data_IF_354660929115
#
_entry.id   IF_354660929115
#
_cell.length_a   1.000
_cell.length_b   1.000
_cell.length_c   1.000
_cell.angle_alpha   90.00
_cell.angle_beta   90.00
_cell.angle_gamma   90.00
#
_symmetry.space_group_name_H-M   'P 1'
#
loop_
_entity.id
_entity.type
_entity.pdbx_description
1 polymer ?
#
# COMPACT_ATOMS: atom_id res chain seq x y z
N UNK A 1 -5.23 10.32 12.96
CA UNK A 1 -4.80 9.09 13.84
C UNK A 1 -4.75 7.96 13.37
N UNK A 2 -3.54 7.93 13.01
CA UNK A 2 -3.15 6.42 12.21
C UNK A 2 -3.45 5.21 13.18
N UNK A 3 -4.20 4.50 13.20
CA UNK A 3 -4.42 3.33 13.54
C UNK A 3 -3.49 1.80 13.71
N UNK A 4 -2.70 1.59 14.54
CA UNK A 4 -1.33 0.28 14.65
C UNK A 4 -2.84 -0.56 14.98
N UNK A 5 -2.59 -1.68 13.99
CA UNK A 5 -3.31 -2.60 14.82
C UNK A 5 -2.11 -3.79 15.22
N UNK A 6 -3.29 -4.57 16.68
CA UNK A 6 -2.61 -5.13 17.02
C UNK A 6 -3.05 -6.57 16.63
N UNK A 7 -1.88 -7.67 17.22
CA UNK A 7 -2.50 -9.15 15.93
C UNK A 7 -3.76 -9.58 16.27
N UNK A 8 -4.56 -9.37 17.16
CA UNK A 8 -5.81 -9.69 17.48
C UNK A 8 -6.47 -8.64 16.12
N UNK A 9 -6.52 -7.44 15.94
CA UNK A 9 -7.23 -6.99 14.66
C UNK A 9 -6.58 -7.88 13.43
N UNK A 10 -5.57 -8.29 13.22
CA UNK A 10 -5.36 -8.78 11.90
C UNK A 10 -5.60 -10.20 11.53
N UNK A 11 -5.99 -10.98 12.90
CA UNK A 11 -6.40 -11.64 12.80
C UNK A 11 -8.01 -11.94 13.13
N UNK A 12 -8.67 -10.86 13.32
CA UNK A 12 -9.93 -10.86 12.92
C UNK A 12 -10.29 -10.02 11.55
N UNK A 13 -9.24 -10.15 10.73
CA UNK A 13 -9.80 -8.99 9.62
C UNK A 13 -8.90 -10.47 8.15
N UNK A 14 -8.44 -11.49 8.70
CA UNK A 14 -7.71 -12.25 8.03
C UNK A 14 -8.95 -12.83 6.53
N UNK A 15 -10.02 -12.91 6.90
CA UNK A 15 -10.90 -13.65 5.90
C UNK A 15 -11.71 -12.32 5.12
N UNK A 16 -11.26 -11.10 5.47
CA UNK A 16 -11.71 -10.12 4.48
C UNK A 16 -10.88 -10.07 3.41
N UNK A 17 -11.69 -9.20 2.05
CA UNK A 17 -12.01 -9.43 0.75
C UNK A 17 -10.19 -8.16 0.93
N UNK A 18 -10.34 -6.93 1.89
CA UNK A 18 -9.22 -6.61 1.62
C UNK A 18 -7.74 -7.57 1.91
N UNK A 19 -7.64 -8.39 2.61
CA UNK A 19 -7.29 -9.17 2.99
C UNK A 19 -6.34 -10.63 2.10
N UNK A 20 -7.24 -10.55 1.62
CA UNK A 20 -7.06 -11.61 0.74
C UNK A 20 -6.46 -11.09 -1.09
N UNK A 21 -6.94 -9.82 -1.11
CA UNK A 21 -6.77 -9.07 -1.66
C UNK A 21 -5.25 -8.53 -1.87
N UNK A 22 -4.66 -8.16 -0.77
CA UNK A 22 -3.22 -7.73 -0.61
C UNK A 22 -2.23 -9.29 -0.42
N UNK A 23 -2.67 -10.41 -0.19
CA UNK A 23 -1.91 -11.46 -0.21
C UNK A 23 -1.73 -12.12 -1.51
N UNK A 24 -2.86 -12.20 -2.50
CA UNK A 24 -2.91 -12.00 -3.53
C UNK A 24 -1.30 -11.49 -4.57
N UNK A 25 -2.05 -9.89 -4.38
CA UNK A 25 -0.87 -8.76 -4.56
C UNK A 25 0.46 -9.38 -4.80
N UNK A 26 1.08 -9.23 -3.45
CA UNK A 26 1.94 -9.93 -2.76
C UNK A 26 2.68 -11.26 -3.44
N UNK A 27 1.49 -12.43 -3.63
CA UNK A 27 1.76 -13.28 -4.21
C UNK A 27 2.39 -13.58 -5.47
N UNK A 28 1.55 -12.35 -6.64
CA UNK A 28 2.26 -12.42 -7.68
C UNK A 28 3.50 -11.12 -7.66
N UNK A 29 3.41 -10.15 -7.31
CA UNK A 29 5.08 -9.67 -6.81
C UNK A 29 5.84 -10.23 -6.25
N UNK A 30 5.66 -11.30 -5.87
CA UNK A 30 7.18 -12.41 -5.28
C UNK A 30 7.05 -13.29 -6.79
N UNK A 31 6.31 -13.08 -7.73
CA UNK A 31 6.58 -14.20 -8.27
C UNK A 31 7.67 -13.61 -9.38
N UNK A 32 8.41 -14.76 -10.17
CA UNK A 32 9.47 -14.75 -11.02
C UNK A 32 9.08 -13.78 -12.34
N UNK A 33 7.14 -13.72 -12.81
CA UNK A 33 6.60 -13.06 -14.04
C UNK A 33 6.52 -11.91 -13.63
N UNK A 34 6.00 -11.01 -12.33
CA UNK A 34 6.39 -9.72 -12.49
C UNK A 34 7.22 -9.00 -13.23
N UNK A 35 6.31 -8.04 -14.22
CA UNK A 35 6.47 -7.37 -14.86
C UNK A 35 6.34 -5.72 -14.67
N UNK A 36 7.16 -4.94 -14.25
CA UNK A 36 6.64 -3.31 -13.87
C UNK A 36 6.01 -3.04 -15.55
N UNK A 37 6.43 -3.17 -16.19
CA UNK A 37 5.88 -2.27 -17.82
C UNK A 37 4.54 -2.86 -18.21
N UNK A 38 4.53 -4.07 -18.04
CA UNK A 38 2.99 -4.83 -18.22
C UNK A 38 2.04 -4.25 -16.72
N UNK A 39 2.83 -4.11 -15.94
CA UNK A 39 1.79 -3.44 -14.89
C UNK A 39 0.97 -2.12 -15.17
N UNK A 40 2.21 -1.17 -15.48
CA UNK A 40 2.06 0.51 -15.86
C UNK A 40 1.68 0.26 -16.70
N UNK A 41 1.78 -0.73 -17.92
CA UNK A 41 0.68 -0.17 -19.33
C UNK A 41 -0.77 -0.96 -19.11
N UNK A 42 -1.21 -1.63 -18.15
CA UNK A 42 -2.00 -2.01 -17.44
C UNK A 42 -3.59 -1.20 -16.91
N UNK A 43 -2.47 -0.45 -15.62
CA UNK A 43 -3.23 1.38 -15.30
C UNK A 43 -2.96 2.08 -16.42
N UNK A 44 -2.45 2.00 -17.09
CA UNK A 44 -2.60 3.02 -18.26
C UNK A 44 -3.77 2.94 -18.63
N UNK A 45 -4.51 2.06 -18.89
CA UNK A 45 -5.74 1.77 -19.73
C UNK A 45 -6.81 1.73 -18.95
N UNK A 46 -6.68 1.63 -17.36
CA UNK A 46 -8.15 1.70 -16.19
C UNK A 46 -8.45 2.50 -16.62
N UNK A 47 -9.97 2.72 -15.56
CA UNK A 47 -10.78 3.41 -15.06
C UNK A 47 -10.41 4.56 -14.46
N UNK A 48 -10.29 6.09 -14.77
CA UNK A 48 -10.14 7.23 -14.11
C UNK A 48 -9.79 6.95 -12.76
N UNK A 49 -11.63 6.76 -12.90
CA UNK A 49 -11.93 6.44 -10.70
C UNK A 49 -11.66 5.24 -10.26
N UNK A 50 -10.89 4.16 -10.94
CA UNK A 50 -10.44 3.33 -10.34
C UNK A 50 -8.48 3.46 -10.22
N UNK A 51 -7.98 4.15 -10.98
CA UNK A 51 -6.99 4.81 -10.60
C UNK A 51 -6.96 5.80 -9.61
N UNK A 52 -7.58 6.27 -9.31
CA UNK A 52 -7.98 7.68 -8.32
C UNK A 52 -8.22 6.97 -7.11
N UNK A 53 -9.12 5.52 -6.70
CA UNK A 53 -9.08 4.96 -5.63
C UNK A 53 -7.59 4.07 -5.71
N UNK A 54 -7.00 3.20 -6.69
CA UNK A 54 -5.49 2.85 -6.50
C UNK A 54 -4.63 3.82 -5.97
N UNK A 55 -4.81 5.01 -6.54
CA UNK A 55 -3.53 5.69 -5.82
C UNK A 55 -3.75 6.78 -4.20
N UNK A 56 -5.50 6.51 -3.52
CA UNK A 56 -5.71 6.59 -2.58
C UNK A 56 -5.35 5.71 -1.36
N UNK A 57 -5.28 4.15 -2.41
CA UNK A 57 -4.31 3.48 -1.12
C UNK A 57 -3.50 3.24 -1.13
N UNK A 58 -2.51 3.83 -2.53
CA UNK A 58 -0.87 3.99 -2.09
C UNK A 58 -0.71 5.36 -0.89
N UNK A 59 -1.40 5.96 -1.17
CA UNK A 59 -1.31 6.93 -0.31
C UNK A 59 -1.52 6.78 1.49
N UNK A 60 -2.31 5.95 1.54
CA UNK A 60 -2.53 5.11 2.93
C UNK A 60 -1.83 4.50 3.29
N UNK A 61 -1.40 3.70 2.34
CA UNK A 61 -0.03 2.35 2.90
C UNK A 61 1.40 3.55 3.38
N UNK A 62 1.65 4.10 2.07
CA UNK A 62 2.66 5.23 2.55
C UNK A 62 2.71 6.07 4.01
N UNK A 63 1.75 6.30 3.98
CA UNK A 63 1.25 6.80 5.84
C UNK A 63 1.15 5.77 6.37
N UNK A 64 0.78 5.05 6.44
CA UNK A 64 0.67 3.63 7.43
C UNK A 64 2.19 3.43 7.72
N UNK A 65 2.79 2.97 6.29
CA UNK A 65 4.07 2.15 6.78
C UNK A 65 5.31 3.30 7.47
N UNK A 66 4.85 4.89 7.47
CA UNK A 66 5.94 5.84 8.27
C UNK A 66 5.93 6.27 9.55
N UNK A 67 4.57 5.68 10.09
CA UNK A 67 4.18 5.34 11.09
C UNK A 67 5.61 4.74 11.79
N UNK A 68 5.75 5.15 13.27
CA UNK A 68 6.86 3.73 13.66
C UNK A 68 5.79 2.59 14.43
N UNK A 69 6.67 1.35 14.43
CA UNK A 69 5.81 -0.03 15.03
C UNK A 69 4.88 0.06 14.12
N UNK A 70 4.32 0.19 13.19
CA UNK A 70 2.62 -0.29 12.67
C UNK A 70 3.71 -1.37 11.53
N UNK A 71 4.84 -1.49 11.58
CA UNK A 71 5.26 -2.52 10.75
C UNK A 71 6.68 -2.84 11.07
N UNK A 72 6.94 -4.23 11.41
CA UNK A 72 8.03 -4.74 11.73
C UNK A 72 9.17 -3.76 10.95
N UNK A 73 10.51 -3.30 11.24
CA UNK A 73 11.14 -3.11 9.83
C UNK A 73 12.96 -3.95 10.56
N UNK A 74 13.24 -4.47 9.02
CA UNK A 74 14.31 -5.07 9.26
C UNK A 74 15.08 -4.77 7.73
N UNK A 75 16.10 -5.10 7.58
CA UNK A 75 17.09 -4.83 6.40
C UNK A 75 16.85 -4.90 4.47
N UNK A 76 15.29 -5.62 4.85
CA UNK A 76 14.71 -6.27 3.40
C UNK A 76 13.51 -4.90 3.19
N UNK A 77 12.87 -4.01 3.97
CA UNK A 77 12.01 -2.98 4.14
C UNK A 77 12.53 -2.13 4.96
N UNK A 78 13.80 -1.47 5.06
CA UNK A 78 14.63 -0.23 5.48
C UNK A 78 14.35 0.77 5.00
N UNK A 79 14.90 0.37 3.39
CA UNK A 79 14.44 1.75 2.36
C UNK A 79 13.34 1.68 2.11
N UNK A 80 12.17 1.03 2.00
CA UNK A 80 10.79 1.71 2.04
C UNK A 80 10.36 2.27 2.89
N UNK A 81 10.24 1.97 3.95
CA UNK A 81 10.34 2.31 5.53
C UNK A 81 10.92 3.98 5.42
N UNK A 82 11.92 4.23 4.91
CA UNK A 82 13.10 5.58 4.90
C UNK A 82 12.21 6.22 4.03
N UNK A 83 11.90 5.24 2.27
CA UNK A 83 11.08 6.52 1.67
C UNK A 83 9.81 6.63 1.89
N UNK A 84 9.20 6.04 2.74
CA UNK A 84 7.66 6.24 3.22
C UNK A 84 7.66 7.85 4.30
N UNK A 85 8.79 7.70 4.91
CA UNK A 85 8.81 8.38 6.01
C UNK A 85 9.07 9.78 5.21
N UNK A 86 10.52 9.71 4.47
CA UNK A 86 10.75 11.29 3.73
C UNK A 86 9.62 11.87 2.57
N UNK A 87 8.30 10.70 2.28
CA UNK A 87 7.54 11.57 1.54
C UNK A 87 6.41 11.65 2.31
N UNK A 88 6.00 11.71 3.25
CA UNK A 88 4.91 11.48 4.16
C UNK A 88 4.07 12.75 3.89
N UNK A 89 4.63 13.75 4.17
CA UNK A 89 3.99 15.15 4.47
C UNK A 89 3.69 15.16 2.90
N UNK A 90 4.56 15.39 2.16
CA UNK A 90 4.25 15.82 1.02
C UNK A 90 3.03 14.89 0.82
N UNK A 91 2.82 13.85 1.31
CA UNK A 91 1.76 12.86 0.58
C UNK A 91 0.40 12.99 1.26
N UNK A 92 0.92 13.20 2.66
CA UNK A 92 -0.36 14.27 3.50
C UNK A 92 -1.37 15.06 2.81
N UNK A 93 -0.33 16.31 2.43
CA UNK A 93 -0.62 17.93 1.64
C UNK A 93 -1.35 17.15 0.67
N UNK A 94 -1.24 16.24 -0.42
CA UNK A 94 -1.69 15.72 -1.46
C UNK A 94 -3.61 15.36 -1.59
N UNK A 95 -4.43 16.18 -1.70
CA UNK A 95 -5.57 15.87 -1.91
C UNK A 95 -6.02 14.96 -2.47
N UNK A 96 -6.61 13.92 -2.57
CA UNK A 96 -6.73 12.88 -3.42
C UNK A 96 -8.97 12.53 -3.07
N UNK A 97 -9.25 13.49 -4.25
CA UNK A 97 -10.55 13.53 -3.85
C UNK A 97 -11.86 11.79 -3.89
N UNK A 98 -12.56 11.61 -3.62
CA UNK A 98 -13.27 10.37 -3.69
C UNK A 98 -14.33 10.96 -5.01
N UNK A 99 -14.10 10.52 -6.37
CA UNK A 99 -14.78 9.98 -7.57
C UNK A 99 -15.85 9.52 -7.49
#
# INVERSE_FOLDING_TARGET
MNKKFKHYDIELRKNSKEFIAMESLLSELNSYGFHTDNFLAALSVEHHTTQQTFFRLIQSIILYMAEPDNVCIDDRNRASYEMCRKIADTVRECHLPHI
#
